data_IF_166014703501
#
_entry.id   IF_166014703501
#
_cell.length_a   1.000
_cell.length_b   1.000
_cell.length_c   1.000
_cell.angle_alpha   90.00
_cell.angle_beta   90.00
_cell.angle_gamma   90.00
#
_symmetry.space_group_name_H-M   'P 1'
#
loop_
_entity.id
_entity.type
_entity.pdbx_description
1 polymer ?
#
# COMPACT_ATOMS: atom_id res chain seq x y z
N UNK A 1 11.87 -13.37 -8.63
CA UNK A 1 11.65 -14.02 -7.76
C UNK A 1 10.42 -12.62 -6.96
N UNK A 2 10.56 -11.77 -7.19
CA UNK A 2 9.06 -10.99 -6.62
C UNK A 2 7.90 -11.44 -6.94
N UNK A 3 7.72 -11.74 -8.16
CA UNK A 3 6.82 -11.90 -9.25
C UNK A 3 6.40 -13.53 -8.66
N UNK A 4 6.73 -14.12 -8.19
CA UNK A 4 6.13 -15.01 -7.33
C UNK A 4 5.38 -15.11 -5.89
N UNK A 5 4.95 -13.95 -5.59
CA UNK A 5 4.18 -13.69 -4.09
C UNK A 5 3.35 -13.27 -5.01
N UNK A 6 3.07 -12.61 -5.62
CA UNK A 6 1.51 -12.46 -6.64
C UNK A 6 1.30 -13.57 -7.19
N UNK A 7 1.79 -14.20 -7.77
CA UNK A 7 1.61 -15.61 -8.42
C UNK A 7 0.49 -16.40 -7.36
N UNK A 8 1.52 -16.49 -6.03
CA UNK A 8 0.84 -17.19 -5.06
C UNK A 8 -0.10 -16.88 -4.47
N UNK A 9 -0.55 -15.27 -4.15
CA UNK A 9 -1.16 -14.71 -3.62
C UNK A 9 -2.71 -14.58 -4.77
N UNK A 10 -2.75 -14.56 -5.96
CA UNK A 10 -3.80 -14.42 -6.68
C UNK A 10 -4.05 -15.48 -7.94
N UNK A 11 -3.30 -16.44 -7.53
CA UNK A 11 -3.10 -18.46 -8.46
C UNK A 11 -2.46 -17.94 -9.60
N UNK A 12 -1.68 -18.85 -9.46
CA UNK A 12 -0.83 -19.23 -11.05
C UNK A 12 -1.36 -19.29 -12.51
N UNK A 13 -1.70 -18.50 -12.99
CA UNK A 13 -2.73 -18.02 -14.78
C UNK A 13 -4.12 -16.93 -13.84
N UNK A 14 -3.50 -16.67 -13.14
CA UNK A 14 -4.50 -14.87 -12.94
C UNK A 14 -4.58 -14.15 -14.47
N UNK A 15 -5.33 -14.12 -14.91
CA UNK A 15 -5.75 -13.44 -16.20
C UNK A 15 -6.10 -11.64 -15.89
N UNK A 16 -5.49 -11.36 -14.54
CA UNK A 16 -6.11 -9.58 -14.18
C UNK A 16 -4.89 -9.16 -14.82
N UNK A 17 -5.14 -7.52 -15.62
CA UNK A 17 -3.76 -6.77 -15.78
C UNK A 17 -3.11 -6.84 -14.53
N UNK A 18 -1.83 -6.55 -14.98
CA UNK A 18 -0.78 -6.50 -13.70
C UNK A 18 0.64 -5.37 -14.05
N UNK A 19 0.22 -4.21 -13.53
CA UNK A 19 1.15 -2.87 -13.77
C UNK A 19 2.28 -2.91 -12.99
N UNK A 20 3.51 -2.89 -12.83
CA UNK A 20 4.29 -2.51 -12.34
C UNK A 20 4.51 -1.26 -12.03
N UNK A 21 4.40 -0.29 -10.91
CA UNK A 21 4.36 1.02 -10.63
C UNK A 21 5.92 1.19 -9.64
N UNK A 22 6.45 1.83 -10.46
CA UNK A 22 8.00 2.13 -9.40
C UNK A 22 7.92 3.84 -8.95
N UNK A 23 8.10 3.41 -7.87
CA UNK A 23 7.68 4.82 -6.53
C UNK A 23 9.15 5.06 -5.98
N UNK A 24 9.44 6.29 -5.35
CA UNK A 24 10.00 6.49 -4.41
C UNK A 24 9.06 6.91 -2.91
N UNK A 25 8.82 6.29 -2.00
CA UNK A 25 7.69 6.65 -1.29
C UNK A 25 8.35 8.05 -0.17
N UNK A 26 9.70 8.38 -0.26
CA UNK A 26 10.30 9.12 0.50
C UNK A 26 10.20 10.94 -0.81
N UNK A 27 10.45 10.35 -1.77
CA UNK A 27 9.99 11.78 -2.62
C UNK A 27 9.26 11.68 -3.73
N UNK A 28 8.04 10.61 -4.01
CA UNK A 28 7.37 10.87 -5.09
C UNK A 28 5.98 10.73 -4.27
N UNK A 29 4.85 10.76 -4.98
CA UNK A 29 3.37 10.83 -4.56
C UNK A 29 3.59 9.45 -5.68
N UNK A 30 2.84 8.14 -4.50
CA UNK A 30 2.44 7.08 -4.79
C UNK A 30 1.23 7.03 -5.73
N UNK A 31 0.46 7.75 -5.09
CA UNK A 31 -1.21 7.89 -6.12
C UNK A 31 -0.51 8.60 -7.33
N UNK A 32 -0.34 9.88 -7.79
CA UNK A 32 -0.12 10.05 -8.84
C UNK A 32 0.19 8.80 -9.67
N UNK A 33 1.90 8.61 -9.03
CA UNK A 33 2.32 7.18 -10.15
C UNK A 33 1.30 6.38 -10.43
N UNK A 34 0.63 6.23 -9.11
CA UNK A 34 -0.62 4.68 -9.71
C UNK A 34 -1.80 5.62 -11.06
N UNK A 35 -2.11 6.51 -10.70
CA UNK A 35 -2.83 7.28 -11.95
C UNK A 35 -2.30 7.79 -13.02
N UNK A 36 -1.16 8.08 -13.19
CA UNK A 36 -0.39 8.16 -14.51
C UNK A 36 -0.22 6.49 -15.06
N UNK A 37 -0.19 4.84 -13.89
CA UNK A 37 -0.36 3.54 -14.68
C UNK A 37 -1.73 3.29 -14.89
N UNK A 38 -2.55 4.33 -15.01
CA UNK A 38 -4.36 4.36 -14.96
C UNK A 38 -5.20 3.54 -13.75
N UNK A 39 -4.61 4.25 -13.01
CA UNK A 39 -5.57 4.04 -11.50
C UNK A 39 -6.81 5.12 -11.68
N UNK A 40 -8.13 4.46 -11.54
CA UNK A 40 -8.99 5.53 -10.98
C UNK A 40 -9.77 5.07 -10.12
N UNK A 41 -9.47 6.25 -9.00
CA UNK A 41 -9.58 6.99 -7.85
C UNK A 41 -11.28 6.56 -7.37
N UNK A 42 -11.89 6.91 -8.92
CA UNK A 42 -13.50 6.82 -8.45
C UNK A 42 -14.28 5.56 -8.03
N UNK A 43 -12.95 4.09 -8.42
CA UNK A 43 -13.38 2.97 -8.26
C UNK A 43 -12.76 2.73 -7.23
N UNK A 44 -13.72 1.28 -6.15
CA UNK A 44 -13.82 0.91 -4.91
C UNK A 44 -12.00 0.08 -5.07
N UNK A 45 -11.43 0.33 -4.51
CA UNK A 45 -10.06 -0.49 -3.99
C UNK A 45 -9.87 -1.35 -3.09
N UNK A 46 -9.03 -2.43 -2.69
CA UNK A 46 -8.37 -3.05 -2.47
C UNK A 46 -6.83 -2.52 -1.81
N UNK A 47 -6.43 -1.65 -0.65
CA UNK A 47 -5.05 -1.68 -0.55
C UNK A 47 -4.15 -2.20 -0.03
N UNK A 48 -3.24 -3.51 -0.02
CA UNK A 48 -2.15 -3.87 0.81
C UNK A 48 -1.17 -3.37 0.75
N UNK A 49 -0.61 -3.00 1.77
CA UNK A 49 0.75 -2.06 2.92
C UNK A 49 1.56 -2.88 3.80
N UNK A 50 2.02 -4.27 3.25
CA UNK A 50 2.62 -4.78 4.54
C UNK A 50 4.19 -4.57 5.01
N UNK A 51 4.54 -4.42 5.57
CA UNK A 51 5.78 -4.80 5.77
C UNK A 51 6.96 -3.54 5.32
N UNK A 52 5.82 -2.24 5.86
CA UNK A 52 6.18 -0.78 5.12
C UNK A 52 6.24 0.14 6.46
N UNK A 53 5.55 -0.01 6.89
CA UNK A 53 5.28 1.12 7.99
C UNK A 53 6.81 1.23 9.63
N UNK A 54 7.28 0.06 9.61
CA UNK A 54 8.07 -0.31 10.71
C UNK A 54 9.57 0.06 10.00
N UNK A 55 9.24 1.15 9.15
CA UNK A 55 10.52 1.34 7.98
C UNK A 55 10.54 3.39 8.04
N UNK A 56 9.24 3.56 8.17
CA UNK A 56 9.00 5.41 7.76
C UNK A 56 8.68 5.92 9.10
N UNK A 57 8.91 7.44 8.84
CA UNK A 57 8.54 8.43 10.37
C UNK A 57 6.66 8.15 10.77
N UNK A 58 6.51 8.45 11.44
CA UNK A 58 5.10 8.67 11.66
C UNK A 58 4.41 9.22 10.86
N UNK A 59 4.79 10.52 10.55
CA UNK A 59 4.08 11.63 9.40
C UNK A 59 4.08 10.93 8.30
N UNK A 60 5.28 9.99 7.97
CA UNK A 60 4.89 9.82 6.33
C UNK A 60 3.65 8.61 6.78
N UNK A 61 3.75 7.58 7.29
CA UNK A 61 2.34 6.87 7.67
C UNK A 61 1.37 7.57 7.97
N UNK A 62 0.54 8.50 8.74
CA UNK A 62 -0.34 9.14 8.61
C UNK A 62 -0.62 9.76 6.95
N UNK A 63 0.40 10.38 6.46
CA UNK A 63 0.42 10.77 4.96
C UNK A 63 -0.43 9.79 4.35
N UNK A 64 0.10 9.19 3.99
CA UNK A 64 0.33 7.54 3.53
C UNK A 64 -1.45 6.89 3.22
N UNK A 65 -2.05 7.06 4.57
CA UNK A 65 -3.36 6.52 4.98
C UNK A 65 -4.06 7.71 4.75
N UNK A 66 -4.00 8.81 4.86
CA UNK A 66 -4.39 10.09 4.64
C UNK A 66 -4.82 10.09 2.66
N UNK A 67 -3.66 9.71 2.54
CA UNK A 67 -3.47 9.64 0.58
C UNK A 67 -4.39 8.88 0.38
N UNK A 68 -4.43 6.96 1.18
CA UNK A 68 -5.27 5.96 0.58
C UNK A 68 -6.92 6.86 1.14
N UNK A 69 -7.57 7.14 1.96
CA UNK A 69 -8.30 7.37 1.83
C UNK A 69 -8.93 8.49 1.26
N UNK A 70 -8.20 9.62 0.97
CA UNK A 70 -8.99 10.88 -0.23
C UNK A 70 -8.92 9.79 -1.53
N UNK A 71 -8.02 8.98 -1.56
CA UNK A 71 -8.19 8.36 -2.79
C UNK A 71 -9.15 7.12 -3.40
N UNK A 72 -9.85 6.95 -1.87
CA UNK A 72 -10.96 5.73 -1.87
C UNK A 72 -12.15 6.21 -1.75
N UNK A 73 -13.10 5.48 -2.93
CA UNK A 73 -14.90 5.90 -2.47
C UNK A 73 -15.01 4.82 -1.78
N UNK A 74 -15.91 5.65 -1.11
CA UNK A 74 -16.96 3.99 0.55
C UNK A 74 -16.76 2.81 -0.63
N UNK A 75 -17.07 1.80 0.59
CA UNK A 75 -16.51 0.29 0.52
C UNK A 75 -15.01 0.09 -0.19
N UNK A 76 -14.02 0.75 -0.07
CA UNK A 76 -13.01 0.57 -0.03
C UNK A 76 -12.07 -0.16 0.85
N UNK A 77 -11.33 -0.68 0.88
CA UNK A 77 -10.52 -1.45 2.27
C UNK A 77 -9.17 -1.07 2.16
N UNK A 78 -8.41 -0.97 3.30
CA UNK A 78 -6.90 -1.07 3.75
C UNK A 78 -6.37 -1.70 4.34
N UNK A 79 -5.52 -3.03 3.86
CA UNK A 79 -4.82 -3.99 5.20
C UNK A 79 -3.44 -3.58 5.19
N UNK A 80 -3.14 -3.03 6.62
CA UNK A 80 -1.92 -2.87 6.49
C UNK A 80 -1.35 -3.00 8.13
N UNK A 81 0.21 -3.09 8.21
CA UNK A 81 0.75 -3.96 9.68
C UNK A 81 1.40 -2.53 9.88
N UNK A 82 1.05 -2.18 11.59
CA UNK A 82 1.76 -1.30 12.37
C UNK A 82 2.62 -1.84 13.32
N UNK A 83 3.71 -1.71 13.44
CA UNK A 83 4.34 -2.01 14.81
C UNK A 83 4.46 -0.88 15.82
N UNK A 84 4.02 -1.04 17.33
CA UNK A 84 3.36 -0.26 18.21
C UNK A 84 4.88 -0.95 19.20
N UNK A 85 5.40 -0.15 19.88
CA UNK A 85 6.43 -0.33 21.04
C UNK A 85 5.73 -0.61 21.84
N UNK A 86 6.21 -1.59 22.67
CA UNK A 86 5.30 -2.01 24.52
C UNK A 86 5.86 -0.38 24.82
N UNK A 87 4.63 -0.34 25.24
CA UNK A 87 4.05 1.01 25.95
C UNK A 87 5.23 1.50 27.76
N UNK A 88 5.65 0.55 27.54
CA UNK A 88 6.62 0.10 29.24
C UNK A 88 7.87 0.22 28.45
N UNK A 89 8.52 0.18 27.20
CA UNK A 89 9.60 0.36 26.80
C UNK A 89 10.30 -1.10 26.67
N UNK A 90 9.70 -1.91 27.04
CA UNK A 90 10.62 -3.32 26.97
C UNK A 90 10.31 -4.33 25.84
N UNK A 91 10.83 -4.94 24.86
CA UNK A 91 10.33 -5.73 23.81
C UNK A 91 10.59 -6.79 23.94
N UNK A 92 9.79 -7.75 24.05
CA UNK A 92 9.62 -9.12 24.48
C UNK A 92 9.87 -9.49 23.24
#
# INVERSE_FOLDING_TARGET
RRESLLDAALGEGSRLPRVPVTVDFARESFVERLREAGFDPAQRTVWCWEGVTMYLEQEAVAETLRSIAQNSPPGSLVGFDVWTPPSDGVAR
#
